data_IF_233019474869
#
_entry.id   IF_233019474869
#
_cell.length_a   1.000
_cell.length_b   1.000
_cell.length_c   1.000
_cell.angle_alpha   90.00
_cell.angle_beta   90.00
_cell.angle_gamma   90.00
#
_symmetry.space_group_name_H-M   'P 1'
#
loop_
_entity.id
_entity.type
_entity.pdbx_description
1 polymer ?
#
# COMPACT_ATOMS: atom_id res chain seq x y z
N UNK A 1 -0.27 -21.41 5.43
CA UNK A 1 -1.36 -19.91 6.16
C UNK A 1 -2.13 -20.16 6.20
N UNK A 2 -2.82 -19.69 7.07
CA UNK A 2 -3.97 -19.17 7.45
C UNK A 2 -5.22 -18.64 6.20
N UNK A 3 -6.22 -18.98 5.15
CA UNK A 3 -6.74 -17.88 4.48
C UNK A 3 -7.07 -16.77 4.93
N UNK A 4 -6.43 -15.68 4.13
CA UNK A 4 -7.06 -14.15 4.54
C UNK A 4 -7.99 -13.96 3.79
N UNK A 5 -9.55 -13.73 4.94
CA UNK A 5 -10.88 -13.59 4.22
C UNK A 5 -10.92 -11.97 4.52
N UNK A 6 -12.10 -11.58 3.64
CA UNK A 6 -12.39 -10.27 4.02
C UNK A 6 -13.58 -9.92 5.12
N UNK A 7 -13.45 -9.38 5.89
CA UNK A 7 -14.56 -9.45 6.93
C UNK A 7 -15.78 -8.33 6.78
N UNK A 8 -15.43 -7.26 6.09
CA UNK A 8 -16.92 -6.32 6.17
C UNK A 8 -17.28 -5.78 4.41
N UNK A 9 -18.01 -5.75 4.26
CA UNK A 9 -18.67 -5.13 2.76
C UNK A 9 -17.24 -4.78 2.18
N UNK A 10 -16.99 -3.54 2.84
CA UNK A 10 -16.22 -2.74 2.05
C UNK A 10 -14.92 -3.84 1.91
N UNK A 11 -14.37 -4.34 2.60
CA UNK A 11 -13.74 -5.16 2.07
C UNK A 11 -13.86 -6.17 1.16
N UNK A 12 -14.97 -6.64 0.94
CA UNK A 12 -15.16 -7.57 0.06
C UNK A 12 -15.50 -7.27 -1.32
N UNK A 13 -15.97 -5.85 -1.18
CA UNK A 13 -16.21 -4.55 -2.50
C UNK A 13 -14.28 -4.92 -3.30
N UNK A 14 -13.93 -4.29 -2.03
CA UNK A 14 -12.53 -4.23 -2.71
C UNK A 14 -11.88 -5.71 -2.60
N UNK A 15 -11.98 -6.59 -2.32
CA UNK A 15 -11.17 -7.67 -3.09
C UNK A 15 -11.79 -8.41 -4.49
N UNK A 16 -13.15 -8.24 -4.48
CA UNK A 16 -13.89 -8.22 -6.04
C UNK A 16 -13.18 -7.22 -6.88
N UNK A 17 -13.18 -5.76 -6.57
CA UNK A 17 -12.32 -4.67 -7.50
C UNK A 17 -11.37 -5.24 -7.70
N UNK A 18 -10.45 -5.82 -6.72
CA UNK A 18 -8.61 -6.35 -7.30
C UNK A 18 -9.05 -7.54 -8.43
N UNK A 19 -9.80 -8.44 -7.81
CA UNK A 19 -10.25 -9.31 -8.95
C UNK A 19 -10.61 -9.32 -10.36
N UNK A 20 -11.49 -8.23 -10.42
CA UNK A 20 -11.80 -7.85 -11.98
C UNK A 20 -11.17 -6.37 -12.42
N UNK A 21 -10.06 -5.82 -11.68
CA UNK A 21 -9.37 -4.67 -12.45
C UNK A 21 -8.38 -4.49 -12.47
N UNK A 22 -7.38 -4.31 -13.45
CA UNK A 22 -6.05 -4.44 -13.65
C UNK A 22 -5.46 -3.12 -12.58
N UNK A 23 -6.19 -2.29 -12.25
CA UNK A 23 -5.57 -1.25 -11.73
C UNK A 23 -6.85 -0.76 -10.14
N UNK A 24 -6.46 -0.75 -9.23
CA UNK A 24 -7.09 -0.87 -8.08
C UNK A 24 -6.77 0.13 -7.28
N UNK A 25 -7.30 1.36 -6.55
CA UNK A 25 -7.05 2.05 -5.45
C UNK A 25 -7.63 1.78 -4.68
N UNK A 26 -7.34 1.07 -3.42
CA UNK A 26 -7.52 1.67 -2.16
C UNK A 26 -7.19 2.48 -0.94
N UNK A 27 -8.41 3.26 -0.53
CA UNK A 27 -8.47 4.47 -0.31
C UNK A 27 -9.00 4.35 1.06
N UNK A 28 -8.59 4.91 2.12
CA UNK A 28 -9.46 4.81 3.27
C UNK A 28 -8.38 4.69 4.88
N UNK A 29 -8.71 4.75 6.14
CA UNK A 29 -8.38 5.01 7.43
C UNK A 29 -7.63 3.68 7.47
N UNK A 30 -6.62 4.05 8.29
CA UNK A 30 -5.44 2.83 8.80
C UNK A 30 -6.39 1.67 9.81
N UNK A 31 -6.55 0.22 9.48
CA UNK A 31 -6.91 -0.75 10.51
C UNK A 31 -7.99 -1.11 9.42
N UNK A 32 -8.40 -0.56 8.17
CA UNK A 32 -9.19 -1.33 7.16
C UNK A 32 -8.85 -2.31 6.47
N UNK A 33 -7.68 -3.16 6.94
CA UNK A 33 -6.82 -4.15 6.08
C UNK A 33 -6.59 -3.63 4.51
N UNK A 34 -6.72 -2.46 4.20
CA UNK A 34 -6.32 -2.31 2.30
C UNK A 34 -4.95 -2.71 2.28
N UNK A 35 -4.01 -2.57 2.78
CA UNK A 35 -2.74 -3.09 2.46
C UNK A 35 -2.58 -4.76 2.45
N UNK A 36 -2.83 -4.78 3.60
CA UNK A 36 -3.09 -6.55 3.95
C UNK A 36 -3.28 -7.26 3.30
N UNK A 37 -4.74 -6.69 2.40
CA UNK A 37 -5.71 -7.92 1.93
C UNK A 37 -5.37 -7.75 0.46
N UNK A 38 -4.44 -6.79 0.44
CA UNK A 38 -4.14 -6.67 -0.98
C UNK A 38 -2.47 -7.43 -1.59
N UNK A 39 -1.89 -7.33 -0.14
CA UNK A 39 -0.74 -8.24 -0.29
C UNK A 39 -1.26 -9.82 -0.07
N UNK A 40 -2.25 -10.14 0.43
CA UNK A 40 -3.05 -11.68 0.68
C UNK A 40 -3.33 -12.06 -1.40
N UNK A 41 -3.82 -10.94 -1.78
CA UNK A 41 -4.00 -11.40 -3.45
C UNK A 41 -3.11 -11.08 -4.12
N UNK A 42 -1.96 -10.87 -3.73
CA UNK A 42 -1.15 -10.78 -4.96
C UNK A 42 -0.01 -11.97 -4.22
N UNK A 43 -0.45 -12.91 -3.19
CA UNK A 43 0.21 -13.79 -2.33
C UNK A 43 -0.65 -15.19 -3.45
N UNK A 44 -2.18 -15.00 -3.78
CA UNK A 44 -2.65 -15.84 -4.13
C UNK A 44 -2.58 -15.92 -5.48
N UNK A 45 -2.59 -14.74 -6.59
CA UNK A 45 -2.10 -14.35 -7.84
C UNK A 45 -1.22 -15.47 -7.86
N UNK A 46 0.43 -15.29 -7.10
CA UNK A 46 1.66 -16.13 -7.39
C UNK A 46 1.88 -16.99 -7.14
N UNK A 47 0.24 -17.96 -6.38
CA UNK A 47 0.41 -19.33 -6.31
C UNK A 47 -0.04 -19.53 -7.31
N UNK A 48 -1.41 -19.31 -7.64
CA UNK A 48 -2.40 -19.24 -8.62
C UNK A 48 -1.75 -19.34 -10.08
N UNK A 49 0.19 -18.83 -10.69
CA UNK A 49 0.60 -18.72 -11.59
C UNK A 49 0.21 -17.60 -12.12
N UNK A 50 -0.98 -16.40 -11.74
CA UNK A 50 -1.63 -15.70 -13.19
C UNK A 50 -0.53 -14.24 -12.60
N UNK A 51 0.89 -14.35 -12.14
CA UNK A 51 1.78 -13.68 -11.89
C UNK A 51 3.06 -14.39 -11.64
N UNK A 52 4.37 -13.78 -11.77
CA UNK A 52 5.62 -14.55 -11.24
C UNK A 52 6.07 -13.97 -10.86
N UNK A 53 5.73 -12.60 -10.60
CA UNK A 53 5.85 -11.69 -9.60
C UNK A 53 5.90 -11.07 -8.49
N UNK A 54 5.81 -10.68 -7.24
CA UNK A 54 5.39 -9.48 -6.69
C UNK A 54 6.45 -8.79 -6.40
N UNK A 55 5.92 -7.30 -6.31
CA UNK A 55 6.64 -5.80 -6.29
C UNK A 55 5.78 -5.17 -5.25
N UNK A 56 6.07 -5.05 -4.06
CA UNK A 56 6.08 -4.25 -3.03
C UNK A 56 7.05 -2.75 -2.92
N UNK A 57 6.35 -1.44 -3.00
CA UNK A 57 7.51 -0.27 -2.68
C UNK A 57 6.09 0.74 -1.94
N UNK A 58 6.45 1.53 -1.41
CA UNK A 58 6.37 2.79 -0.89
C UNK A 58 7.03 3.65 -1.32
N UNK A 59 6.40 5.18 -1.52
CA UNK A 59 7.40 6.60 -1.58
C UNK A 59 8.39 6.59 -0.50
N UNK A 60 10.00 7.25 -0.34
CA UNK A 60 10.37 7.37 0.46
C UNK A 60 10.12 8.79 1.50
N UNK A 61 9.03 8.88 1.66
CA UNK A 61 8.52 10.26 2.81
C UNK A 61 8.75 9.68 4.79
N UNK A 62 9.18 10.58 5.03
CA UNK A 62 9.22 10.23 6.42
C UNK A 62 8.24 11.08 7.40
N UNK A 63 7.68 10.01 7.87
CA UNK A 63 6.89 11.53 9.31
C UNK A 63 7.66 12.24 10.50
N UNK A 64 8.30 13.00 9.78
CA UNK A 64 9.60 13.82 11.42
C UNK A 64 10.68 13.61 11.09
N UNK A 65 11.32 12.65 10.05
CA UNK A 65 12.99 12.35 9.81
C UNK A 65 13.29 12.21 9.00
N UNK A 66 14.13 13.02 8.29
CA UNK A 66 14.42 12.96 6.64
C UNK A 66 15.53 11.30 6.61
N UNK A 67 15.62 11.10 5.26
CA UNK A 67 16.14 9.58 4.98
C UNK A 67 17.71 9.81 5.74
N UNK A 68 18.15 11.09 5.32
CA UNK A 68 19.86 11.37 5.51
C UNK A 68 20.38 11.33 6.88
N UNK A 69 19.44 11.90 7.87
CA UNK A 69 19.78 11.55 9.63
C UNK A 69 19.95 10.04 9.84
N UNK A 70 19.50 9.17 9.70
CA UNK A 70 19.37 7.73 9.59
C UNK A 70 20.88 7.34 9.49
N UNK A 71 21.10 6.56 10.42
CA UNK A 71 22.26 5.85 10.67
C UNK A 71 22.87 4.84 9.64
N UNK A 72 23.50 4.57 8.43
CA UNK A 72 24.14 3.89 7.54
C UNK A 72 23.94 4.26 6.12
N UNK A 73 23.47 2.99 5.01
CA UNK A 73 23.92 3.30 4.33
C UNK A 73 22.44 3.50 3.37
N UNK A 74 22.10 3.74 2.32
CA UNK A 74 20.42 3.76 1.69
C UNK A 74 19.36 2.90 1.55
N UNK A 75 20.10 1.33 1.83
CA UNK A 75 19.21 0.35 1.71
C UNK A 75 18.96 0.23 3.17
N UNK A 76 19.73 0.45 4.23
CA UNK A 76 19.05 0.22 5.67
C UNK A 76 18.85 1.41 6.12
N UNK A 77 18.99 2.61 5.82
CA UNK A 77 18.08 3.57 6.05
C UNK A 77 16.52 3.38 5.72
N UNK A 78 16.29 2.77 4.52
CA UNK A 78 14.56 2.96 4.36
C UNK A 78 13.92 1.24 4.44
N UNK A 79 14.89 0.33 5.15
CA UNK A 79 14.67 -1.01 5.42
C UNK A 79 13.43 -0.98 6.61
N UNK A 80 13.47 0.00 7.98
CA UNK A 80 12.45 0.18 8.71
C UNK A 80 11.02 0.88 8.29
N UNK A 81 11.33 1.59 7.13
CA UNK A 81 10.31 2.35 6.80
C UNK A 81 9.74 1.03 5.64
N UNK A 82 10.27 0.19 5.23
CA UNK A 82 9.96 -0.85 4.23
C UNK A 82 8.99 -2.30 5.39
N UNK A 83 9.38 -2.44 6.37
CA UNK A 83 9.14 -3.38 7.44
C UNK A 83 7.71 -4.20 7.19
N UNK A 84 6.97 -3.29 7.72
CA UNK A 84 5.63 -3.41 7.76
C UNK A 84 4.91 -4.35 6.42
N UNK A 85 5.85 -3.84 5.03
CA UNK A 85 5.49 -5.03 3.94
C UNK A 85 6.41 -5.94 3.98
N UNK A 86 7.58 -5.98 4.39
CA UNK A 86 8.03 -7.72 4.46
C UNK A 86 7.20 -8.32 5.67
N UNK A 87 7.18 -7.90 6.87
CA UNK A 87 6.21 -8.28 8.17
C UNK A 87 4.80 -8.96 7.26
N UNK A 88 4.31 -8.57 6.16
CA UNK A 88 2.30 -8.97 5.76
C UNK A 88 3.24 -10.11 4.79
N UNK A 89 3.87 -10.11 4.10
CA UNK A 89 4.67 -11.02 3.22
C UNK A 89 4.84 -12.56 3.99
N UNK A 90 5.62 -12.17 5.10
CA UNK A 90 6.65 -13.63 6.06
C UNK A 90 5.43 -13.79 6.96
N UNK A 91 4.45 -13.36 7.43
CA UNK A 91 3.25 -13.58 7.82
C UNK A 91 2.31 -14.87 6.91
N UNK A 92 2.11 -14.53 5.48
CA UNK A 92 1.59 -14.81 4.87
C UNK A 92 2.37 -16.16 3.99
N UNK A 93 3.33 -16.12 3.70
CA UNK A 93 4.44 -17.15 3.08
C UNK A 93 5.02 -17.99 4.49
N UNK A 94 5.29 -17.62 5.36
CA UNK A 94 6.35 -18.12 6.21
C UNK A 94 7.78 -17.64 5.81
N UNK A 95 8.70 -18.06 6.98
CA UNK A 95 10.42 -17.33 7.06
C UNK A 95 10.91 -18.13 5.70
N UNK A 96 10.81 -19.39 5.54
CA UNK A 96 11.44 -20.20 4.39
C UNK A 96 10.71 -20.00 3.03
N UNK A 97 10.17 -20.04 2.54
CA UNK A 97 9.54 -19.82 1.43
C UNK A 97 9.63 -18.33 1.37
N UNK A 98 9.36 -16.99 2.04
CA UNK A 98 9.30 -16.05 1.61
C UNK A 98 11.05 -15.38 1.53
N UNK A 99 12.24 -16.33 2.15
CA UNK A 99 13.48 -16.06 2.08
C UNK A 99 13.61 -16.62 0.59
N UNK A 100 13.17 -18.13 0.19
CA UNK A 100 13.49 -18.35 -1.14
C UNK A 100 13.12 -17.55 -2.44
N UNK A 101 11.90 -16.61 -2.27
CA UNK A 101 11.36 -16.15 -3.36
C UNK A 101 11.90 -15.04 -3.24
N UNK A 102 12.53 -14.52 -2.12
CA UNK A 102 13.49 -13.08 -2.05
C UNK A 102 14.62 -13.36 -2.59
N UNK A 103 15.29 -14.35 -2.82
CA UNK A 103 16.98 -14.75 -3.14
C UNK A 103 16.34 -15.38 -4.82
N UNK A 104 15.68 -15.46 -5.11
CA UNK A 104 15.26 -15.57 -6.77
C UNK A 104 14.62 -14.74 -7.32
N UNK A 105 14.43 -12.88 -6.78
CA UNK A 105 14.00 -12.05 -7.28
C UNK A 105 12.00 -12.01 -7.74
N UNK A 106 11.78 -13.47 -7.15
CA UNK A 106 9.96 -13.33 -7.16
C UNK A 106 9.55 -12.42 -6.68
N UNK A 107 10.38 -12.01 -5.60
CA UNK A 107 9.40 -10.97 -4.66
C UNK A 107 10.51 -9.92 -4.65
N UNK A 108 10.11 -8.91 -4.64
CA UNK A 108 11.00 -7.88 -4.66
C UNK A 108 9.96 -6.31 -3.81
N UNK A 109 11.12 -5.93 -2.81
CA UNK A 109 10.08 -5.38 -1.94
C UNK A 109 11.22 -3.85 -1.73
N UNK A 110 11.06 -2.86 -2.28
CA UNK A 110 11.65 -1.40 -2.35
C UNK A 110 11.27 -0.12 -2.82
N UNK A 111 11.85 0.65 -2.41
CA UNK A 111 11.54 2.39 -2.70
C UNK A 111 11.12 2.67 -3.48
N UNK A 112 9.79 3.14 -3.90
CA UNK A 112 9.59 3.78 -5.18
C UNK A 112 10.46 4.29 -6.22
N UNK A 113 11.48 5.33 -6.22
CA UNK A 113 12.46 5.81 -7.27
C UNK A 113 13.12 4.77 -7.57
N UNK A 114 12.92 3.42 -7.18
CA UNK A 114 13.51 2.43 -7.69
C UNK A 114 12.55 1.58 -8.88
N UNK A 115 11.70 1.74 -9.26
CA UNK A 115 10.81 1.60 -10.41
C UNK A 115 10.74 2.44 -11.46
N UNK A 116 11.67 3.50 -11.64
CA UNK A 116 11.65 4.13 -12.65
C UNK A 116 12.33 3.53 -14.00
N UNK A 117 12.07 4.08 -15.14
CA UNK A 117 12.52 3.09 -16.30
C UNK A 117 12.22 1.50 -16.71
N UNK A 118 12.03 1.13 -15.61
CA UNK A 118 11.31 -0.38 -15.57
C UNK A 118 9.53 -0.44 -16.57
N UNK A 119 9.64 -1.70 -17.18
CA UNK A 119 8.36 -1.69 -17.55
C UNK A 119 8.36 -3.21 -17.07
N UNK A 120 7.25 -3.44 -15.71
CA UNK A 120 7.02 -4.53 -15.15
C UNK A 120 6.19 -5.40 -15.17
N UNK A 121 6.16 -6.72 -16.43
CA UNK A 121 5.51 -7.51 -16.83
C UNK A 121 5.04 -8.37 -16.15
N UNK A 122 3.76 -9.53 -15.92
CA UNK A 122 3.63 -10.79 -15.24
C UNK A 122 3.79 -10.12 -13.38
N UNK A 123 2.91 -9.35 -12.83
CA UNK A 123 3.78 -9.06 -11.87
C UNK A 123 2.76 -8.58 -11.16
N UNK A 124 2.53 -9.00 -9.73
CA UNK A 124 1.36 -7.89 -8.69
C UNK A 124 2.20 -6.94 -8.39
N UNK A 125 1.78 -5.65 -8.44
CA UNK A 125 2.51 -4.52 -8.08
C UNK A 125 1.48 -3.95 -6.65
N UNK A 126 1.82 -3.69 -5.63
CA UNK A 126 1.63 -2.97 -4.84
C UNK A 126 2.43 -1.28 -4.52
N UNK A 127 1.37 -0.18 -4.11
CA UNK A 127 2.35 0.94 -4.04
C UNK A 127 2.01 1.24 -3.02
N UNK A 128 1.95 0.95 -1.11
CA UNK A 128 1.45 1.52 -0.40
C UNK A 128 2.12 2.85 -0.03
N UNK A 129 1.38 3.17 0.69
CA UNK A 129 1.07 4.81 1.42
C UNK A 129 1.55 5.97 0.28
N UNK A 130 0.66 5.57 -0.89
CA UNK A 130 0.66 6.08 -2.09
C UNK A 130 0.58 7.71 -1.80
N UNK A 131 -0.45 8.33 -0.71
CA UNK A 131 -1.35 9.49 -0.34
C UNK A 131 0.43 10.65 -0.79
N UNK A 132 1.10 10.24 -0.07
CA UNK A 132 2.49 10.82 -0.23
C UNK A 132 3.44 10.77 -0.99
N UNK A 133 3.01 10.61 -2.12
CA UNK A 133 3.45 10.49 -4.08
C UNK A 133 2.77 11.97 -4.20
N UNK A 134 4.12 12.32 -5.12
CA UNK A 134 3.91 14.19 -5.79
C UNK A 134 3.25 13.47 -6.95
N UNK A 135 2.52 14.01 -7.77
CA UNK A 135 2.21 13.81 -9.57
C UNK A 135 3.04 12.91 -10.38
N UNK A 136 4.08 13.58 -10.39
CA UNK A 136 5.19 12.85 -11.12
C UNK A 136 5.36 11.75 -10.47
N UNK A 137 5.78 11.27 -9.38
CA UNK A 137 6.14 10.19 -9.01
C UNK A 137 4.69 8.80 -8.77
N UNK A 138 3.13 9.51 -8.98
CA UNK A 138 2.55 8.49 -8.94
C UNK A 138 2.18 8.15 -10.63
N UNK A 139 2.46 9.36 -11.74
CA UNK A 139 2.05 8.96 -13.04
C UNK A 139 3.70 7.86 -13.39
N UNK A 140 4.85 8.39 -13.24
CA UNK A 140 5.95 7.30 -13.11
C UNK A 140 5.55 5.88 -12.70
N UNK A 141 4.67 5.94 -11.28
CA UNK A 141 4.87 4.88 -11.10
C UNK A 141 3.49 3.87 -12.39
N UNK A 142 2.52 4.40 -12.75
CA UNK A 142 1.52 3.77 -13.15
C UNK A 142 1.86 3.19 -14.35
N UNK A 143 3.08 4.26 -14.93
CA UNK A 143 3.20 3.92 -16.46
C UNK A 143 4.85 2.80 -16.21
N UNK A 144 4.73 2.16 -15.17
CA UNK A 144 5.30 0.82 -15.30
C UNK A 144 5.00 -0.21 -15.41
N UNK A 145 3.26 -0.35 -15.27
CA UNK A 145 2.56 -1.17 -15.78
C UNK A 145 2.73 -2.23 -16.95
N UNK A 146 3.27 -3.41 -16.98
CA UNK A 146 3.10 -4.19 -18.35
C UNK A 146 2.42 -5.23 -18.54
N UNK A 147 2.32 -6.01 -19.98
CA UNK A 147 1.75 -6.67 -19.92
C UNK A 147 1.58 -7.76 -18.54
N UNK A 148 0.15 -8.67 -18.57
CA UNK A 148 0.37 -9.41 -17.52
C UNK A 148 -0.29 -8.71 -16.37
N UNK A 149 0.05 -7.93 -15.97
CA UNK A 149 0.47 -7.71 -14.63
C UNK A 149 -0.97 -6.89 -14.10
N UNK A 150 -0.93 -6.72 -12.60
CA UNK A 150 -1.53 -6.02 -12.11
C UNK A 150 -1.00 -4.45 -10.83
N UNK A 151 -2.31 -3.69 -10.65
CA UNK A 151 -1.40 -2.61 -10.07
C UNK A 151 -2.60 -2.34 -9.18
N UNK A 152 -2.26 -2.26 -7.34
CA UNK A 152 -2.91 -2.10 -6.23
C UNK A 152 -2.43 -1.10 -5.88
N UNK A 153 -3.09 0.21 -5.57
CA UNK A 153 -2.47 1.33 -4.70
C UNK A 153 -3.56 1.36 -3.60
N UNK A 154 -2.58 1.64 -2.46
CA UNK A 154 -3.00 1.82 -1.49
C UNK A 154 -3.02 2.82 -0.06
N UNK A 155 -3.71 3.69 0.08
CA UNK A 155 -3.42 4.77 0.90
C UNK A 155 -4.31 5.32 2.07
N UNK A 156 -4.18 6.63 2.02
CA UNK A 156 -4.71 7.40 3.32
C UNK A 156 -5.15 9.08 3.34
N UNK A 157 -5.74 9.40 2.43
CA UNK A 157 -5.84 10.98 2.00
C UNK A 157 -5.92 12.01 3.14
N UNK A 158 -5.89 11.30 4.57
CA UNK A 158 -6.06 12.20 5.81
C UNK A 158 -4.46 12.39 6.30
N UNK A 159 -3.66 11.44 5.82
CA UNK A 159 -2.53 11.12 6.46
C UNK A 159 -1.53 11.65 5.70
N UNK A 160 -1.35 13.09 4.72
CA UNK A 160 -0.36 13.31 3.93
C UNK A 160 1.17 13.92 5.12
N UNK A 161 1.56 13.32 4.39
CA UNK A 161 3.24 14.04 5.20
C UNK A 161 4.25 14.31 4.08
N UNK A 162 3.78 15.21 2.34
CA UNK A 162 4.16 15.61 2.15
C UNK A 162 4.28 17.44 2.68
N UNK A 163 5.15 18.23 1.88
CA UNK A 163 5.64 19.48 2.16
C UNK A 163 3.98 20.02 1.62
N UNK A 164 3.77 21.63 2.19
CA UNK A 164 2.36 22.01 2.26
C UNK A 164 2.36 22.31 0.71
N UNK A 165 2.93 22.78 -0.21
CA UNK A 165 2.14 23.21 -1.40
C UNK A 165 2.57 22.19 -2.47
N UNK A 166 3.26 20.76 -2.10
CA UNK A 166 2.87 19.58 -2.94
C UNK A 166 1.48 18.77 -3.26
N UNK A 167 0.71 18.95 -4.30
CA UNK A 167 -0.01 18.10 -4.52
C UNK A 167 0.00 16.57 -4.38
N UNK A 168 -0.68 15.52 -3.74
CA UNK A 168 -0.92 14.48 -3.79
C UNK A 168 -1.09 13.84 -4.61
N UNK A 169 -0.07 12.90 -5.50
CA UNK A 169 -0.25 12.30 -6.45
C UNK A 169 -1.43 11.18 -6.53
N UNK A 170 -2.02 10.77 -5.56
CA UNK A 170 -3.06 9.62 -5.02
C UNK A 170 -4.44 10.25 -5.22
N UNK A 171 -4.34 11.67 -4.49
CA UNK A 171 -5.55 12.30 -4.54
C UNK A 171 -5.86 12.64 -6.16
N UNK A 172 -4.99 13.19 -6.86
CA UNK A 172 -4.91 13.55 -8.15
C UNK A 172 -5.33 12.41 -8.92
N UNK A 173 -4.50 11.35 -9.08
CA UNK A 173 -5.13 10.19 -9.38
C UNK A 173 -6.42 9.47 -9.73
N UNK A 174 -7.16 10.05 -8.15
CA UNK A 174 -8.30 9.23 -7.86
C UNK A 174 -8.90 9.92 -8.28
N UNK A 175 -9.10 11.54 -8.94
CA UNK A 175 -9.92 12.61 -9.92
C UNK A 175 -9.65 12.18 -11.71
N UNK A 176 -8.51 11.87 -11.91
CA UNK A 176 -7.98 11.95 -13.21
C UNK A 176 -8.74 10.69 -13.42
N UNK A 177 -8.59 9.56 -13.18
CA UNK A 177 -8.86 8.01 -13.23
C UNK A 177 -10.11 7.63 -12.97
N UNK A 178 -11.07 8.19 -12.61
CA UNK A 178 -12.16 8.58 -11.98
C UNK A 178 -12.86 7.80 -13.27
N UNK A 179 -13.44 6.60 -13.19
CA UNK A 179 -14.64 6.16 -14.80
C UNK A 179 -13.84 5.71 -15.56
N UNK A 180 -12.56 5.48 -15.78
CA UNK A 180 -11.05 5.05 -16.55
C UNK A 180 -11.87 3.60 -16.63
N UNK A 181 -11.80 3.16 -17.90
CA UNK A 181 -12.10 1.66 -18.02
C UNK A 181 -10.82 0.69 -17.01
N UNK A 182 -11.37 -0.50 -16.87
CA UNK A 182 -10.57 -1.14 -15.61
C UNK A 182 -9.60 -0.49 -15.06
N UNK A 183 -9.98 0.47 -14.35
CA UNK A 183 -9.95 1.32 -12.90
C UNK A 183 -10.83 1.40 -12.58
N UNK A 184 -10.35 0.60 -10.87
CA UNK A 184 -11.65 0.68 -10.01
C UNK A 184 -10.59 1.69 -8.83
N UNK A 185 -11.76 2.70 -8.31
CA UNK A 185 -11.63 3.64 -6.68
C UNK A 185 -12.28 2.73 -5.44
N UNK A 186 -11.70 2.05 -4.93
CA UNK A 186 -12.63 1.54 -3.27
C UNK A 186 -12.28 2.38 -2.30
N UNK A 187 -13.18 3.12 -1.85
CA UNK A 187 -13.20 3.95 -0.63
C UNK A 187 -13.46 2.75 0.48
N UNK A 188 -12.83 3.06 1.50
CA UNK A 188 -12.92 1.73 2.85
C UNK A 188 -13.04 3.23 3.86
N UNK A 189 -14.30 2.60 4.69
CA UNK A 189 -14.90 3.92 5.87
C UNK A 189 -14.53 3.36 7.38
N UNK A 190 -14.57 4.22 8.49
CA UNK A 190 -14.52 3.96 9.89
C UNK A 190 -15.44 2.34 9.93
N UNK A 191 -16.56 1.99 9.28
CA UNK A 191 -17.08 0.35 9.22
C UNK A 191 -16.27 -0.69 8.76
N UNK A 192 -15.46 -0.23 8.07
CA UNK A 192 -14.66 -1.13 7.66
C UNK A 192 -13.22 -1.56 8.45
N UNK A 193 -12.92 -0.59 9.93
CA UNK A 193 -12.07 -0.83 10.45
C UNK A 193 -11.77 -2.42 11.42
N UNK A 194 -10.93 -2.98 11.35
CA UNK A 194 -10.98 -3.96 12.02
C UNK A 194 -9.56 -3.99 13.57
N UNK A 195 -10.18 -3.60 14.32
CA UNK A 195 -8.94 -3.17 15.75
C UNK A 195 -9.40 -3.78 16.46
N UNK A 196 -8.12 -4.33 17.43
CA UNK A 196 -8.45 -4.84 19.03
C UNK A 196 -9.06 -3.19 20.02
N UNK A 197 -9.99 -3.89 20.54
CA UNK A 197 -11.03 -2.92 21.27
C UNK A 197 -10.48 -2.02 22.25
N UNK A 198 -9.24 -2.53 23.24
CA UNK A 198 -8.54 -1.44 23.75
C UNK A 198 -7.64 -0.69 22.88
N UNK A 199 -7.25 -0.60 21.17
CA UNK A 199 -6.48 0.10 20.67
C UNK A 199 -7.81 0.91 19.82
N UNK A 200 -8.74 0.57 19.76
CA UNK A 200 -10.26 1.66 19.81
C UNK A 200 -10.59 2.61 20.84
N UNK A 201 -10.36 2.03 22.54
CA UNK A 201 -10.79 2.80 23.27
C UNK A 201 -9.39 3.96 23.69
N UNK A 202 -8.43 3.57 23.15
CA UNK A 202 -6.75 4.31 23.17
C UNK A 202 -7.08 5.45 22.15
N UNK A 203 -6.98 5.39 20.71
CA UNK A 203 -7.19 6.48 20.13
C UNK A 203 -8.66 7.06 20.35
N UNK A 204 -9.79 6.66 20.44
CA UNK A 204 -10.71 7.60 20.70
C UNK A 204 -10.46 8.62 22.22
N UNK A 205 -9.72 8.01 23.36
CA UNK A 205 -9.58 8.98 24.48
C UNK A 205 -8.59 10.40 23.74
N UNK A 206 -7.58 9.57 22.94
CA UNK A 206 -6.51 10.85 22.34
C UNK A 206 -7.33 12.02 21.56
N UNK A 207 -8.16 11.48 20.84
CA UNK A 207 -9.32 12.49 20.13
C UNK A 207 -9.68 13.06 20.76
N UNK A 208 -10.10 12.65 21.77
CA UNK A 208 -11.07 13.28 23.06
C UNK A 208 -10.42 14.61 23.91
N UNK A 209 -8.86 13.97 24.10
CA UNK A 209 -8.18 14.81 24.99
C UNK A 209 -7.72 16.39 23.89
N UNK A 210 -7.43 16.24 22.11
CA UNK A 210 -7.18 16.95 21.30
C UNK A 210 -7.97 17.87 21.34
N UNK A 211 -9.02 17.34 20.97
CA UNK A 211 -10.77 18.66 20.99
C UNK A 211 -11.11 19.15 22.05
N UNK A 212 -10.53 18.55 23.32
CA UNK A 212 -10.10 19.66 24.43
C UNK A 212 -9.40 20.47 24.57
N UNK A 213 -8.47 20.57 24.21
CA UNK A 213 -7.20 21.50 23.75
C UNK A 213 -7.53 22.55 22.64
N UNK A 214 -7.75 21.41 22.21
CA UNK A 214 -8.44 23.24 20.65
C UNK A 214 -9.51 23.72 21.25
N UNK A 215 -9.93 24.10 22.16
CA UNK A 215 -11.25 24.56 22.83
C UNK A 215 -10.46 25.82 23.55
N UNK A 216 -9.54 25.32 23.99
CA UNK A 216 -9.23 26.58 24.79
C UNK A 216 -8.17 28.03 23.44
#
# INVERSE_FOLDING_TARGET
GKPVKAKTLGQKKYMEAIRKNTIVMGVGPAGTGKTYLAVAAAVAAFRDKQVSRIILTRPAVEAGEKLGFLPGDLQSKVDPYLRPLYDALFDMLGAETYNKYLERGSIEVAPLAYMRGRTLDDSFIILDEAQNTSREQMKMFLTRLGFGSKIVITGDITQIDLPRDTVSGLKEAMRVLDGVEDIAICRLNEADVVRHVIVQRIIKAYEEDEKRKGKR
#
